data_IF_384187290562
#
_entry.id   IF_384187290562
#
_cell.length_a   1.000
_cell.length_b   1.000
_cell.length_c   1.000
_cell.angle_alpha   90.00
_cell.angle_beta   90.00
_cell.angle_gamma   90.00
#
_symmetry.space_group_name_H-M   'P 1'
#
loop_
_entity.id
_entity.type
_entity.pdbx_description
1 polymer ?
#
# COMPACT_ATOMS: atom_id res chain seq x y z
N UNK A 1 25.22 6.52 -7.58
CA UNK A 1 24.25 7.74 -7.39
C UNK A 1 23.18 6.73 -6.66
N UNK A 2 22.55 7.31 -5.31
CA UNK A 2 21.93 5.86 -4.72
C UNK A 2 20.78 5.59 -5.56
N UNK A 3 20.51 3.99 -5.71
CA UNK A 3 19.37 3.74 -6.28
C UNK A 3 17.63 3.51 -5.38
N UNK A 4 16.44 3.55 -6.12
CA UNK A 4 15.72 4.22 -5.46
C UNK A 4 15.07 3.07 -4.81
N UNK A 5 14.49 3.15 -4.07
CA UNK A 5 13.44 1.47 -3.22
C UNK A 5 12.47 1.77 -4.35
N UNK A 6 11.81 -0.08 -4.15
CA UNK A 6 10.84 -0.53 -5.41
C UNK A 6 9.97 -1.28 -4.31
N UNK A 7 9.07 -0.97 -4.00
CA UNK A 7 7.95 -1.88 -3.63
C UNK A 7 6.78 -2.70 -4.51
N UNK A 8 6.42 -3.84 -3.97
CA UNK A 8 5.79 -4.50 -4.93
C UNK A 8 4.92 -4.92 -4.18
N UNK A 9 3.48 -4.76 -4.53
CA UNK A 9 2.20 -5.55 -3.64
C UNK A 9 1.54 -6.62 -4.47
N UNK A 10 1.34 -7.83 -3.83
CA UNK A 10 0.09 -8.25 -4.60
C UNK A 10 -1.05 -7.74 -4.57
N UNK A 11 -1.22 -7.58 -5.97
CA UNK A 11 -2.74 -6.84 -5.91
C UNK A 11 -3.90 -7.82 -5.05
N UNK A 12 -4.16 -9.03 -5.14
CA UNK A 12 -4.71 -9.86 -4.56
C UNK A 12 -4.64 -10.18 -2.79
N UNK A 13 -5.36 -9.50 -2.03
CA UNK A 13 -5.16 -9.45 -0.67
C UNK A 13 -5.56 -10.82 -0.57
N UNK A 14 -6.81 -11.85 -0.92
CA UNK A 14 -7.55 -12.76 -0.19
C UNK A 14 -7.25 -13.60 -0.97
N UNK A 15 -7.96 -15.28 -0.22
CA UNK A 15 -7.56 -16.15 -1.45
C UNK A 15 -9.03 -16.76 -1.16
N UNK A 16 -9.51 -17.17 -2.42
CA UNK A 16 -10.28 -18.08 -2.91
C UNK A 16 -10.97 -19.36 -1.73
N UNK A 17 -10.77 -19.82 -0.85
CA UNK A 17 -10.48 -20.88 0.15
C UNK A 17 -10.94 -20.18 1.21
N UNK A 18 -10.22 -18.96 1.68
CA UNK A 18 -10.83 -17.97 3.18
C UNK A 18 -11.80 -17.65 2.73
N UNK A 19 -12.93 -17.23 1.79
CA UNK A 19 -13.79 -16.72 1.62
C UNK A 19 -15.07 -17.77 1.57
N UNK A 20 -15.88 -17.19 2.33
CA UNK A 20 -17.11 -17.80 2.39
C UNK A 20 -18.10 -17.98 0.97
N UNK A 21 -18.59 -18.45 0.27
CA UNK A 21 -19.28 -18.64 -0.82
C UNK A 21 -21.26 -17.81 -0.03
N UNK A 22 -20.96 -15.98 0.06
CA UNK A 22 -22.06 -15.65 0.56
C UNK A 22 -22.17 -14.16 -0.02
N UNK A 23 -23.33 -14.06 -0.24
CA UNK A 23 -23.26 -12.92 -0.99
C UNK A 23 -23.25 -11.38 0.11
N UNK A 24 -23.11 -11.41 1.07
CA UNK A 24 -23.25 -10.88 2.48
C UNK A 24 -21.03 -10.80 2.57
N UNK A 25 -20.39 -11.67 2.01
CA UNK A 25 -19.24 -11.17 2.32
C UNK A 25 -18.83 -10.83 0.74
N UNK A 26 -19.39 -11.46 -0.69
CA UNK A 26 -18.86 -10.80 -1.33
C UNK A 26 -19.48 -8.79 -1.33
N UNK A 27 -20.72 -9.10 -1.29
CA UNK A 27 -20.94 -7.25 -0.60
C UNK A 27 -19.97 -6.66 -0.03
N UNK A 28 -19.40 -7.03 1.22
CA UNK A 28 -18.49 -6.69 2.15
C UNK A 28 -17.12 -6.18 1.13
N UNK A 29 -16.63 -7.93 0.53
CA UNK A 29 -15.41 -6.99 0.19
C UNK A 29 -15.77 -6.15 -1.23
N UNK A 30 -16.81 -6.09 -1.79
CA UNK A 30 -17.19 -5.00 -3.26
C UNK A 30 -16.80 -3.30 -2.23
N UNK A 31 -17.29 -3.30 -1.22
CA UNK A 31 -17.40 -1.89 -0.39
C UNK A 31 -15.52 -1.57 0.29
N UNK A 32 -14.88 -2.73 0.17
CA UNK A 32 -13.32 -2.22 0.43
C UNK A 32 -12.73 -1.99 -0.86
N UNK A 33 -13.26 -2.08 -2.05
CA UNK A 33 -12.69 -2.16 -3.64
C UNK A 33 -13.43 -0.90 -4.23
N UNK A 34 -12.83 -0.79 -5.63
CA UNK A 34 -13.04 0.62 -6.22
C UNK A 34 -14.01 0.14 -6.66
N UNK A 35 -15.00 -0.89 -6.49
CA UNK A 35 -16.33 -1.37 -6.93
C UNK A 35 -17.59 -0.97 -5.61
N UNK A 36 -16.89 -0.31 -4.96
CA UNK A 36 -18.25 -0.01 -3.47
C UNK A 36 -19.50 0.71 -3.90
N UNK A 37 -19.23 1.49 -4.99
CA UNK A 37 -20.43 1.77 -5.52
C UNK A 37 -21.43 0.70 -6.53
N UNK A 38 -21.18 -0.14 -6.34
CA UNK A 38 -22.07 -1.30 -6.94
C UNK A 38 -22.80 -1.93 -5.25
N UNK A 39 -21.84 -1.78 -4.12
CA UNK A 39 -22.08 -2.87 -3.22
C UNK A 39 -23.65 -1.84 -2.44
N UNK A 40 -24.12 -2.62 -1.99
CA UNK A 40 -25.65 -2.63 -1.25
C UNK A 40 -25.40 -2.30 0.49
N UNK A 41 -26.32 -1.36 0.86
CA UNK A 41 -25.94 -1.09 2.52
C UNK A 41 -25.95 -2.69 2.98
N UNK A 42 -25.47 -2.67 4.08
CA UNK A 42 -25.01 -3.94 5.05
C UNK A 42 -25.76 -3.64 5.98
N UNK A 43 -26.80 -4.49 6.58
CA UNK A 43 -27.32 -5.12 7.95
C UNK A 43 -26.30 -5.42 9.17
N UNK A 44 -25.14 -4.67 9.48
CA UNK A 44 -23.95 -4.72 10.56
C UNK A 44 -24.59 -5.33 11.61
N UNK A 45 -25.71 -5.43 12.11
CA UNK A 45 -26.54 -6.19 12.88
C UNK A 45 -26.65 -7.56 12.87
N UNK A 46 -26.42 -7.92 11.69
CA UNK A 46 -26.84 -9.88 10.80
C UNK A 46 -25.82 -9.89 11.58
N UNK A 47 -26.06 -11.33 12.63
CA UNK A 47 -25.40 -12.49 13.65
C UNK A 47 -24.02 -12.69 12.87
N UNK A 48 -24.09 -13.32 11.58
CA UNK A 48 -23.21 -13.65 10.41
C UNK A 48 -21.46 -12.86 10.80
N UNK A 49 -21.56 -11.71 10.58
CA UNK A 49 -20.51 -10.55 10.99
C UNK A 49 -20.04 -11.07 12.07
N UNK A 50 -21.08 -11.31 12.94
CA UNK A 50 -20.00 -11.61 14.71
C UNK A 50 -19.47 -13.42 14.14
N UNK A 51 -20.36 -14.43 13.79
CA UNK A 51 -19.96 -15.22 13.87
C UNK A 51 -18.85 -15.61 12.72
N UNK A 52 -18.31 -14.34 11.69
CA UNK A 52 -17.59 -14.61 10.83
C UNK A 52 -16.21 -14.07 11.53
N UNK A 53 -16.14 -13.11 12.49
CA UNK A 53 -15.12 -12.62 13.10
C UNK A 53 -14.85 -11.40 12.46
N UNK A 54 -15.57 -10.71 11.90
CA UNK A 54 -15.72 -9.78 10.80
C UNK A 54 -14.70 -8.41 11.73
N UNK A 55 -15.15 -8.21 13.27
CA UNK A 55 -14.82 -7.16 13.76
C UNK A 55 -13.77 -7.72 14.58
N UNK A 56 -13.53 -8.61 14.74
CA UNK A 56 -12.05 -8.97 15.76
C UNK A 56 -10.60 -8.48 14.96
N UNK A 57 -10.02 -7.84 16.15
CA UNK A 57 -8.54 -7.38 15.71
C UNK A 57 -7.46 -8.26 15.08
N UNK A 58 -7.67 -8.85 14.09
CA UNK A 58 -6.62 -9.34 13.26
C UNK A 58 -5.12 -8.89 13.10
N UNK A 59 -4.18 -9.90 13.87
CA UNK A 59 -2.70 -9.64 13.83
C UNK A 59 -1.99 -9.29 12.73
N UNK A 60 -1.38 -8.52 12.60
CA UNK A 60 -0.17 -8.37 11.34
C UNK A 60 0.68 -9.78 11.23
N UNK A 61 0.62 -10.70 12.01
CA UNK A 61 1.30 -12.12 11.42
C UNK A 61 0.33 -12.88 10.97
N UNK A 62 -1.12 -12.71 11.26
CA UNK A 62 -1.90 -13.44 10.88
C UNK A 62 -2.41 -13.22 9.21
N UNK A 63 -2.62 -11.73 9.15
CA UNK A 63 -2.67 -11.28 7.31
C UNK A 63 -1.65 -12.20 6.80
N UNK A 64 -0.10 -11.76 7.36
CA UNK A 64 0.82 -12.03 7.00
C UNK A 64 0.67 -13.16 6.31
N UNK A 65 0.49 -14.50 7.31
CA UNK A 65 0.48 -15.76 7.28
C UNK A 65 -0.73 -16.23 6.04
N UNK A 66 -1.71 -15.15 6.12
CA UNK A 66 -2.96 -16.08 4.81
C UNK A 66 -2.56 -15.49 3.55
N UNK A 67 -1.94 -13.92 3.80
CA UNK A 67 -1.49 -13.49 2.15
C UNK A 67 -0.14 -13.40 1.80
N UNK A 68 0.44 -14.11 1.12
CA UNK A 68 2.09 -14.03 0.73
C UNK A 68 2.43 -13.64 -0.67
N UNK A 69 3.13 -13.18 -1.55
CA UNK A 69 4.16 -13.70 -2.53
C UNK A 69 4.25 -14.84 -2.14
N UNK A 70 4.54 -15.76 -3.25
CA UNK A 70 4.95 -17.13 -2.77
C UNK A 70 6.39 -17.52 -2.62
N UNK A 71 7.09 -16.91 -3.63
CA UNK A 71 8.46 -16.85 -3.78
C UNK A 71 8.98 -15.57 -4.65
N UNK A 72 10.38 -14.91 -4.50
CA UNK A 72 10.65 -14.16 -4.71
C UNK A 72 12.27 -14.05 -5.25
N UNK A 73 12.55 -14.30 -6.57
CA UNK A 73 13.83 -13.74 -6.93
C UNK A 73 14.64 -12.45 -6.81
N UNK A 74 15.45 -11.92 -6.26
CA UNK A 74 16.31 -10.89 -7.02
C UNK A 74 17.44 -10.37 -7.03
N UNK A 75 17.89 -9.75 -8.39
CA UNK A 75 19.23 -9.92 -8.90
C UNK A 75 19.78 -8.23 -9.05
N UNK A 76 20.84 -7.47 -8.82
CA UNK A 76 21.23 -6.65 -8.75
C UNK A 76 22.52 -6.77 -9.27
N UNK A 77 22.86 -6.40 -10.63
CA UNK A 77 24.29 -6.54 -11.19
C UNK A 77 24.81 -7.73 -11.73
N UNK A 78 23.67 -8.49 -11.48
CA UNK A 78 23.95 -9.37 -12.46
C UNK A 78 23.95 -10.65 -11.18
N UNK A 79 23.90 -10.22 -9.88
CA UNK A 79 24.24 -11.00 -8.77
C UNK A 79 23.01 -11.44 -7.72
N UNK A 80 22.97 -12.82 -7.65
CA UNK A 80 21.27 -12.51 -6.59
C UNK A 80 22.00 -12.27 -5.32
N UNK A 81 20.92 -11.22 -4.84
CA UNK A 81 20.43 -10.78 -3.75
C UNK A 81 19.65 -11.67 -2.24
N UNK A 82 20.30 -11.98 -1.37
CA UNK A 82 19.61 -12.77 0.03
C UNK A 82 18.69 -11.28 0.28
N UNK A 83 17.37 -11.89 0.18
CA UNK A 83 16.25 -10.71 0.26
C UNK A 83 15.79 -10.76 2.20
N UNK A 84 16.89 -11.41 2.72
CA UNK A 84 16.94 -11.37 3.76
C UNK A 84 17.15 -9.91 4.49
N UNK A 85 18.20 -9.28 3.63
CA UNK A 85 19.37 -8.26 3.96
C UNK A 85 18.39 -7.26 3.21
N UNK A 86 18.59 -7.28 2.11
CA UNK A 86 17.71 -6.64 1.02
C UNK A 86 16.21 -5.77 1.31
N UNK A 87 15.71 -6.96 1.69
CA UNK A 87 13.43 -6.84 1.22
C UNK A 87 13.38 -6.76 2.66
N UNK A 88 12.15 -5.75 3.05
CA UNK A 88 11.35 -5.69 4.00
C UNK A 88 10.14 -6.08 3.43
N UNK A 89 9.18 -6.37 4.31
CA UNK A 89 7.77 -7.12 4.00
C UNK A 89 7.08 -6.42 5.39
N UNK A 90 6.13 -5.80 4.50
CA UNK A 90 4.67 -5.27 5.51
C UNK A 90 3.10 -5.36 4.59
N UNK A 91 2.38 -4.72 5.09
CA UNK A 91 0.65 -5.01 4.53
C UNK A 91 0.10 -3.49 4.55
N UNK A 92 -0.17 -3.26 3.20
CA UNK A 92 -0.76 -2.67 3.03
C UNK A 92 -2.20 -2.01 3.20
N UNK A 93 -3.24 -1.51 2.84
CA UNK A 93 -4.33 -1.40 2.16
C UNK A 93 -4.39 -2.33 0.34
N UNK A 94 -3.68 -1.92 0.08
CA UNK A 94 -3.19 -2.54 -0.89
C UNK A 94 -2.88 -4.54 -1.25
N UNK A 95 -2.64 -4.68 -0.03
CA UNK A 95 -2.06 -6.30 0.23
C UNK A 95 -1.28 -6.46 0.83
N UNK A 96 -0.57 -7.68 0.51
CA UNK A 96 0.94 -8.21 0.94
C UNK A 96 1.90 -7.49 0.49
N UNK A 97 2.97 -6.35 0.89
CA UNK A 97 3.87 -5.81 0.09
C UNK A 97 5.43 -6.53 0.48
N UNK A 98 6.68 -6.23 -0.74
CA UNK A 98 7.65 -6.64 -0.43
C UNK A 98 8.12 -4.83 -0.62
N UNK A 99 9.30 -4.37 0.09
CA UNK A 99 10.06 -3.60 -0.96
C UNK A 99 11.71 -3.65 -0.65
N UNK A 100 12.07 -3.84 -2.02
CA UNK A 100 13.78 -3.43 -1.98
C UNK A 100 14.16 -2.68 -1.78
N UNK A 101 15.17 -2.31 -0.99
CA UNK A 101 16.50 -1.74 -0.89
C UNK A 101 15.21 -0.49 0.59
N UNK A 102 15.10 -0.63 1.39
CA UNK A 102 14.15 0.32 1.70
C UNK A 102 14.86 1.20 2.55
N UNK A 103 15.74 1.05 3.41
CA UNK A 103 17.02 2.08 4.10
C UNK A 103 17.66 2.65 2.79
N UNK A 104 17.70 2.18 1.37
CA UNK A 104 18.32 2.97 0.37
C UNK A 104 19.76 2.47 0.76
N UNK A 105 20.60 1.33 0.92
CA UNK A 105 21.49 0.98 1.22
C UNK A 105 23.01 1.23 -0.19
N UNK A 106 22.02 0.92 -1.16
CA UNK A 106 22.07 0.28 -2.28
C UNK A 106 22.48 1.38 -3.51
N UNK A 107 23.96 1.66 -3.79
CA UNK A 107 24.21 2.43 -5.08
C UNK A 107 24.07 2.06 -6.43
N UNK A 108 24.18 2.74 -7.30
CA UNK A 108 24.60 2.17 -8.74
C UNK A 108 24.84 3.20 -9.44
N UNK A 109 26.35 2.95 -10.42
CA UNK A 109 27.01 4.02 -11.23
C UNK A 109 26.82 3.61 -12.82
N UNK A 110 25.91 2.46 -12.98
CA UNK A 110 25.93 1.73 -14.38
C UNK A 110 24.49 2.17 -14.44
N UNK A 111 24.50 2.15 -16.18
CA UNK A 111 22.81 2.16 -17.02
C UNK A 111 22.87 0.87 -17.66
N UNK A 112 22.00 0.13 -17.73
CA UNK A 112 21.13 -0.66 -18.85
C UNK A 112 20.67 -1.92 -17.58
N UNK A 113 19.90 -2.69 -18.64
CA UNK A 113 18.86 -3.46 -18.23
C UNK A 113 19.73 -5.03 -17.44
N UNK A 114 20.54 -5.40 -18.23
CA UNK A 114 21.02 -6.53 -17.57
C UNK A 114 21.83 -6.40 -16.28
N UNK A 115 22.44 -5.21 -16.16
CA UNK A 115 23.43 -5.10 -14.75
C UNK A 115 22.16 -4.12 -13.65
N UNK A 116 20.98 -4.09 -13.95
CA UNK A 116 20.30 -3.07 -13.19
C UNK A 116 19.31 -4.13 -11.98
N UNK A 117 18.33 -3.57 -11.22
CA UNK A 117 17.47 -4.60 -10.93
C UNK A 117 16.69 -5.96 -11.54
N UNK A 118 16.61 -6.28 -11.10
CA UNK A 118 16.09 -7.50 -11.59
C UNK A 118 15.09 -8.71 -10.79
N UNK A 119 13.64 -8.91 -10.77
CA UNK A 119 13.11 -8.96 -9.79
C UNK A 119 11.95 -10.62 -10.61
N UNK A 120 12.27 -11.36 -9.96
CA UNK A 120 11.11 -12.43 -10.26
C UNK A 120 10.21 -12.87 -8.75
N UNK A 121 8.95 -12.50 -9.30
CA UNK A 121 8.15 -12.39 -8.17
C UNK A 121 7.01 -13.45 -8.49
N UNK A 122 6.88 -14.66 -7.53
CA UNK A 122 5.82 -16.00 -8.19
C UNK A 122 4.25 -15.33 -7.46
N UNK A 123 3.21 -15.42 -7.57
CA UNK A 123 2.01 -15.05 -6.90
C UNK A 123 1.26 -16.11 -6.78
N UNK A 124 0.05 -16.55 -5.99
CA UNK A 124 -0.63 -17.53 -6.34
C UNK A 124 -2.12 -17.10 -7.22
N UNK A 125 -1.95 -16.55 -8.34
CA UNK A 125 -2.89 -16.31 -9.23
C UNK A 125 -4.12 -16.71 -9.07
N UNK A 126 -3.83 -17.85 -9.08
CA UNK A 126 -5.02 -19.51 -9.32
C UNK A 126 -6.29 -19.20 -8.37
N UNK A 127 -5.57 -19.27 -6.98
CA UNK A 127 -6.11 -19.27 -5.84
C UNK A 127 -6.05 -18.22 -5.04
N UNK A 128 -5.25 -17.09 -5.29
CA UNK A 128 -6.11 -15.23 -4.67
C UNK A 128 -7.36 -14.74 -5.29
N UNK A 129 -7.94 -14.15 -4.77
CA UNK A 129 -9.27 -14.03 -4.71
C UNK A 129 -8.95 -12.02 -5.27
N UNK A 130 -10.16 -11.45 -5.50
CA UNK A 130 -9.93 -9.59 -5.80
C UNK A 130 -9.30 -9.32 -4.45
N UNK A 131 -8.77 -8.31 -4.20
CA UNK A 131 -8.54 -7.53 -3.23
C UNK A 131 -9.04 -6.11 -3.39
N UNK A 132 -8.28 -4.56 -3.32
CA UNK A 132 -8.85 -3.32 -3.78
C UNK A 132 -8.97 -3.23 -5.04
N UNK A 133 -8.27 -3.94 -6.21
CA UNK A 133 -8.43 -4.12 -7.69
C UNK A 133 -9.11 -5.52 -7.94
N UNK A 134 -10.15 -5.47 -9.25
CA UNK A 134 -10.16 -6.60 -9.15
C UNK A 134 -9.47 -7.33 -10.75
N UNK A 135 -8.51 -6.84 -10.74
CA UNK A 135 -6.90 -7.57 -11.47
C UNK A 135 -6.50 -8.26 -10.40
N UNK A 136 -5.70 -9.65 -11.25
CA UNK A 136 -4.47 -10.23 -11.28
C UNK A 136 -3.21 -9.69 -11.53
N UNK A 137 -2.69 -9.98 -10.56
CA UNK A 137 -1.17 -9.67 -10.85
C UNK A 137 -0.51 -8.69 -9.62
N UNK A 138 0.82 -8.10 -9.82
CA UNK A 138 1.32 -7.11 -9.03
C UNK A 138 1.56 -5.78 -8.88
N UNK A 139 1.44 -4.92 -8.89
CA UNK A 139 1.40 -3.07 -8.48
C UNK A 139 2.81 -2.97 -7.86
N UNK A 140 3.45 -1.96 -8.17
CA UNK A 140 4.68 -1.90 -7.56
C UNK A 140 4.75 -0.67 -8.22
N UNK A 141 5.73 0.40 -7.29
CA UNK A 141 6.08 1.57 -7.10
C UNK A 141 7.34 1.90 -7.41
N UNK A 142 8.34 2.91 -7.65
CA UNK A 142 9.48 3.21 -7.44
C UNK A 142 9.47 4.48 -6.98
N UNK A 143 10.28 4.88 -5.09
CA UNK A 143 10.08 5.61 -5.14
C UNK A 143 11.38 6.20 -3.95
N UNK A 144 11.69 7.44 -3.27
CA UNK A 144 13.45 7.63 -2.26
C UNK A 144 12.69 6.33 -1.17
N UNK A 145 13.69 5.98 -0.78
CA UNK A 145 13.78 5.00 0.14
C UNK A 145 13.46 5.90 1.51
N UNK A 146 13.40 7.33 1.89
CA UNK A 146 12.58 7.98 2.52
C UNK A 146 11.45 8.40 2.66
N UNK A 147 10.78 7.86 1.68
CA UNK A 147 9.36 7.86 1.35
C UNK A 147 8.35 6.79 2.04
N UNK A 148 7.44 6.67 2.30
CA UNK A 148 6.84 5.58 3.01
C UNK A 148 5.80 5.35 1.52
N UNK A 149 6.36 3.92 1.60
CA UNK A 149 5.62 3.42 0.02
C UNK A 149 4.20 3.32 -0.78
N UNK A 150 3.54 4.14 -0.76
CA UNK A 150 2.08 4.38 -0.37
C UNK A 150 1.79 4.35 -1.77
N UNK A 151 0.82 3.86 -2.04
CA UNK A 151 -0.45 3.37 -3.04
C UNK A 151 -1.44 4.36 -3.14
N UNK A 152 -1.22 5.84 -3.78
CA UNK A 152 -2.11 6.51 -4.05
C UNK A 152 -2.83 7.27 -5.13
N UNK A 153 -2.47 6.09 -6.03
CA UNK A 153 -2.87 6.11 -7.46
C UNK A 153 -1.81 7.25 -8.23
N UNK A 154 -0.53 7.29 -7.96
CA UNK A 154 0.25 8.38 -8.63
C UNK A 154 1.21 7.34 -8.72
N UNK A 155 2.02 7.20 -9.92
CA UNK A 155 3.64 6.51 -10.17
C UNK A 155 3.48 5.18 -9.79
N UNK A 156 2.34 4.45 -10.30
CA UNK A 156 2.43 2.90 -9.72
C UNK A 156 2.29 2.16 -11.60
N UNK A 157 2.60 0.89 -11.04
CA UNK A 157 2.84 -0.17 -12.34
C UNK A 157 2.19 -1.35 -11.81
N UNK A 158 1.20 -1.39 -13.18
CA UNK A 158 0.87 -2.92 -13.03
C UNK A 158 1.31 -3.68 -13.91
N UNK A 159 1.50 -5.12 -13.21
CA UNK A 159 2.08 -6.51 -13.98
C UNK A 159 1.20 -7.49 -13.59
N UNK A 160 0.44 -7.98 -15.10
CA UNK A 160 0.10 -9.58 -15.15
C UNK A 160 0.97 -10.66 -14.47
N UNK A 161 0.19 -11.86 -14.23
CA UNK A 161 1.30 -12.80 -14.88
C UNK A 161 1.79 -13.33 -15.76
N UNK A 162 2.91 -13.70 -15.91
CA UNK A 162 3.37 -14.09 -17.28
C UNK A 162 4.13 -13.15 -18.09
N UNK A 163 3.75 -11.56 -17.77
CA UNK A 163 4.23 -10.87 -18.27
C UNK A 163 5.88 -10.31 -17.91
N UNK A 164 6.41 -9.61 -18.62
CA UNK A 164 7.71 -9.29 -18.15
C UNK A 164 7.63 -7.27 -18.84
N UNK A 165 7.57 -6.53 -17.54
CA UNK A 165 8.11 -5.07 -17.58
C UNK A 165 9.38 -4.74 -17.34
N UNK A 166 9.90 -3.11 -18.32
CA UNK A 166 11.18 -3.18 -18.35
C UNK A 166 11.12 -1.14 -18.18
N UNK A 167 10.88 -0.75 -16.93
CA UNK A 167 10.92 0.77 -16.54
C UNK A 167 12.29 0.86 -16.37
N UNK A 168 12.14 1.65 -17.64
CA UNK A 168 13.33 3.12 -17.50
C UNK A 168 13.34 4.11 -16.49
N UNK A 169 14.01 4.45 -15.60
CA UNK A 169 14.18 5.46 -14.17
C UNK A 169 14.81 6.49 -14.96
N UNK A 170 14.60 8.08 -15.02
CA UNK A 170 15.65 9.08 -14.73
C UNK A 170 14.56 9.81 -13.40
N UNK A 171 16.00 10.04 -12.59
CA UNK A 171 15.95 11.01 -11.25
C UNK A 171 15.87 12.15 -11.48
N UNK A 172 14.86 12.94 -11.22
CA UNK A 172 14.83 14.51 -11.30
C UNK A 172 14.70 15.10 -9.50
N UNK A 173 15.67 16.04 -9.39
CA UNK A 173 15.98 16.38 -7.94
C UNK A 173 15.61 18.14 -7.95
N UNK A 174 14.51 18.56 -6.83
CA UNK A 174 14.26 19.95 -7.11
C UNK A 174 14.67 20.17 -5.62
N UNK A 175 15.36 21.71 -5.51
CA UNK A 175 16.31 21.69 -3.94
C UNK A 175 15.44 23.11 -4.28
N UNK A 176 14.79 23.53 -3.71
CA UNK A 176 14.15 24.98 -2.95
C UNK A 176 14.61 25.86 -1.95
N UNK A 177 15.04 26.49 -2.22
CA UNK A 177 15.56 27.60 -1.48
C UNK A 177 14.75 28.38 -0.20
N UNK A 178 15.52 27.97 0.77
CA UNK A 178 14.96 28.67 2.26
C UNK A 178 14.44 29.97 2.38
N UNK A 179 13.87 30.84 3.54
CA UNK A 179 13.38 31.97 3.50
C UNK A 179 15.11 32.93 3.23
N UNK A 180 14.18 33.79 2.47
CA UNK A 180 13.32 34.94 2.13
C UNK A 180 12.69 34.37 0.52
N UNK A 181 13.06 33.33 -0.13
CA UNK A 181 12.86 32.71 -0.87
C UNK A 181 10.94 32.35 -1.42
N UNK A 182 10.06 32.31 -2.03
CA UNK A 182 8.90 31.89 -1.56
C UNK A 182 8.77 31.01 -2.81
N UNK A 183 7.81 29.78 -2.64
CA UNK A 183 7.60 28.31 -2.99
C UNK A 183 6.78 28.32 -3.76
N UNK A 184 5.73 28.41 -2.94
CA UNK A 184 4.36 28.63 -3.95
C UNK A 184 3.38 29.93 -3.22
N UNK A 185 3.26 31.16 -4.38
CA UNK A 185 2.07 31.79 -4.51
C UNK A 185 3.33 32.66 -3.05
N UNK A 186 2.32 33.06 -2.03
CA UNK A 186 3.06 33.77 -0.54
C UNK A 186 3.52 33.26 0.09
N UNK A 187 3.81 32.02 -0.22
CA UNK A 187 4.14 30.78 0.93
C UNK A 187 5.60 30.53 0.89
N UNK A 188 6.46 29.96 2.30
CA UNK A 188 7.72 30.00 2.27
C UNK A 188 7.43 28.08 2.30
N UNK A 189 8.64 27.52 2.10
CA UNK A 189 8.73 26.26 2.55
C UNK A 189 8.49 25.77 3.65
N UNK A 190 7.95 25.03 4.64
CA UNK A 190 7.62 24.91 5.92
C UNK A 190 8.80 23.05 6.09
N UNK A 191 9.79 23.01 6.70
CA UNK A 191 10.47 21.91 7.26
C UNK A 191 10.04 21.15 8.16
N UNK A 192 8.27 20.49 7.30
CA UNK A 192 8.02 19.54 8.18
C UNK A 192 8.70 18.26 7.74
N UNK A 193 8.74 17.58 9.23
CA UNK A 193 9.07 15.98 9.34
C UNK A 193 7.90 15.73 9.82
N UNK A 194 7.66 13.43 9.40
CA UNK A 194 7.06 12.70 10.31
C UNK A 194 7.39 12.45 11.24
N UNK A 195 6.12 12.50 11.82
CA UNK A 195 6.40 11.51 13.81
C UNK A 195 7.62 10.74 13.61
N UNK A 196 7.99 9.97 13.03
CA UNK A 196 8.62 8.47 12.81
C UNK A 196 9.99 9.31 12.28
N UNK A 197 10.30 10.75 11.80
CA UNK A 197 11.47 11.00 11.39
C UNK A 197 11.22 10.98 10.08
N UNK A 198 11.09 10.81 9.13
CA UNK A 198 10.95 10.27 8.28
C UNK A 198 10.40 11.81 7.26
N UNK A 199 11.18 12.01 6.43
CA UNK A 199 10.76 13.30 5.39
C UNK A 199 9.33 13.88 4.94
N UNK A 200 8.75 14.38 5.09
CA UNK A 200 7.34 15.28 4.96
C UNK A 200 6.84 15.29 3.87
N UNK A 201 6.71 14.55 2.97
CA UNK A 201 6.00 14.79 1.85
C UNK A 201 4.91 15.05 1.56
N UNK A 202 3.95 15.75 0.68
CA UNK A 202 2.68 16.30 -0.01
C UNK A 202 1.70 15.21 0.42
N UNK A 203 1.70 13.89 -0.18
CA UNK A 203 0.45 12.66 -0.16
C UNK A 203 0.66 12.50 1.48
N UNK A 204 1.47 12.59 2.40
CA UNK A 204 1.78 12.46 3.80
C UNK A 204 0.61 13.39 4.28
N UNK A 205 0.91 14.64 4.07
CA UNK A 205 -0.07 15.57 4.76
C UNK A 205 -1.29 15.17 4.01
N UNK A 206 -1.42 14.78 3.17
CA UNK A 206 -3.25 14.83 3.22
C UNK A 206 -3.67 13.59 3.69
N UNK A 207 -2.61 12.54 4.02
CA UNK A 207 -3.02 11.16 4.68
C UNK A 207 -2.93 11.30 6.68
N UNK A 208 -2.12 12.40 6.85
CA UNK A 208 -2.36 12.99 8.47
C UNK A 208 -3.55 13.79 8.61
N UNK A 209 -3.58 14.58 7.61
CA UNK A 209 -5.11 15.45 7.58
C UNK A 209 -6.24 14.67 7.90
N UNK A 210 -6.53 14.14 6.64
CA UNK A 210 -7.80 12.98 6.80
C UNK A 210 -7.68 12.06 7.64
N UNK A 211 -6.64 11.41 8.10
CA UNK A 211 -6.46 10.81 9.72
C UNK A 211 -7.16 11.55 10.95
N UNK A 212 -6.49 12.75 11.17
CA UNK A 212 -6.97 13.78 12.19
C UNK A 212 -8.16 14.02 12.10
N UNK A 213 -8.66 14.19 10.72
CA UNK A 213 -10.36 14.90 10.30
C UNK A 213 -11.35 13.80 11.03
N UNK A 214 -10.76 12.12 10.71
CA UNK A 214 -11.33 11.11 10.58
C UNK A 214 -11.69 11.12 12.63
N UNK A 215 -10.46 11.19 13.07
CA UNK A 215 -10.22 10.70 14.29
C UNK A 215 -11.48 11.19 15.45
N UNK A 216 -11.19 13.16 15.17
CA UNK A 216 -12.07 14.14 15.74
C UNK A 216 -13.61 14.00 15.30
N UNK A 217 -13.94 13.46 13.84
CA UNK A 217 -15.37 13.15 13.90
C UNK A 217 -15.81 12.33 14.07
N UNK A 218 -15.16 11.16 13.81
CA UNK A 218 -15.90 9.75 13.90
C UNK A 218 -15.44 8.93 15.29
N UNK A 219 -14.69 9.20 16.28
CA UNK A 219 -13.31 8.73 17.30
C UNK A 219 -12.83 7.43 16.93
N UNK A 220 -12.12 7.33 15.11
CA UNK A 220 -11.46 6.43 15.34
C UNK A 220 -10.73 6.83 13.83
N UNK A 221 -10.28 6.20 12.96
CA UNK A 221 -9.68 6.09 12.50
C UNK A 221 -9.52 4.65 11.00
N UNK A 222 -9.25 4.80 10.17
CA UNK A 222 -8.92 3.17 9.05
C UNK A 222 -8.44 2.11 9.68
N UNK A 223 -8.29 0.87 8.85
CA UNK A 223 -7.61 -0.07 9.98
C UNK A 223 -6.20 -0.13 9.41
N UNK A 224 -6.04 1.12 8.37
CA UNK A 224 -4.26 0.64 8.33
C UNK A 224 -3.29 1.98 8.89
N UNK A 225 -4.11 2.45 9.86
CA UNK A 225 -3.58 3.92 10.41
C UNK A 225 -3.17 3.07 11.90
N UNK A 226 -2.34 3.17 12.55
CA UNK A 226 -1.77 2.29 13.70
C UNK A 226 -1.94 2.74 14.74
N UNK A 227 -3.36 3.98 15.14
CA UNK A 227 -3.92 4.36 15.93
C UNK A 227 -5.07 4.23 16.57
N UNK A 228 -6.30 3.53 17.43
CA UNK A 228 -7.55 3.37 17.49
C UNK A 228 -8.28 3.29 15.97
N UNK A 229 -7.67 2.20 15.19
CA UNK A 229 -8.56 1.48 14.51
C UNK A 229 -10.58 1.90 14.83
N UNK A 230 -11.09 1.74 13.74
CA UNK A 230 -12.40 1.54 13.55
C UNK A 230 -13.10 0.30 14.31
N UNK A 231 -13.99 0.60 14.51
CA UNK A 231 -14.95 -1.08 15.51
C UNK A 231 -16.55 -0.37 14.67
N UNK A 232 -17.08 -1.52 15.39
CA UNK A 232 -18.98 -1.77 14.71
C UNK A 232 -19.72 -0.13 15.48
N UNK A 233 -19.21 0.03 16.65
CA UNK A 233 -19.97 1.05 17.13
C UNK A 233 -19.42 2.33 16.09
N UNK A 234 -18.34 2.44 15.37
CA UNK A 234 -18.61 3.06 14.70
C UNK A 234 -18.81 3.56 13.46
N UNK A 235 -19.21 2.14 12.77
CA UNK A 235 -19.47 2.51 11.55
C UNK A 235 -20.56 2.38 10.59
N UNK A 236 -21.47 3.57 11.81
CA UNK A 236 -22.59 4.05 11.57
C UNK A 236 -22.53 5.52 10.68
N UNK A 237 -21.09 5.92 11.47
CA UNK A 237 -20.86 6.95 11.14
C UNK A 237 -19.82 7.62 9.79
N UNK A 238 -19.31 6.41 10.06
CA UNK A 238 -18.03 6.27 8.69
C UNK A 238 -18.77 6.16 7.63
N UNK A 239 -20.01 5.08 7.33
CA UNK A 239 -20.50 5.52 5.99
C UNK A 239 -21.38 6.59 5.93
N UNK A 240 -21.62 7.66 6.12
CA UNK A 240 -22.00 9.04 5.75
C UNK A 240 -20.80 9.59 5.47
N UNK A 241 -19.28 9.50 5.74
CA UNK A 241 -18.52 10.44 5.27
C UNK A 241 -17.42 9.83 4.38
N UNK A 242 -17.76 8.27 4.13
CA UNK A 242 -17.18 7.43 2.90
C UNK A 242 -17.46 8.24 1.65
N UNK A 243 -19.41 8.68 1.44
CA UNK A 243 -20.22 8.81 0.42
C UNK A 243 -20.06 10.33 0.46
N UNK A 244 -19.57 11.24 1.17
CA UNK A 244 -19.48 13.04 0.98
C UNK A 244 -17.90 13.21 0.68
N UNK A 245 -16.90 11.76 0.64
CA UNK A 245 -15.78 13.33 -0.23
C UNK A 245 -15.59 12.17 -1.42
#
# INVERSE_FOLDING_TARGET
MQFPAVTICNLNSLKRNSILNDTRMENHYLKLSLLEFYATPSNWSDPFFKEQNFFENRTLTTVLKDHKIRSQVWEFHGRDLDAKEYVSFFILRSGPCLTFDPNGQITTDITGSKFNLNAWINIDAENDYFGESFGTGIKFKIHDPNEYPDFDGISEYYVEPGREISAAIRKNKFEYLSKPYKAMANNYCREKRNSDGTDYYSTHCFKDCFARHMLTSCGCVDFTANKSPCNTSHMHTLTHYIIIT
#
